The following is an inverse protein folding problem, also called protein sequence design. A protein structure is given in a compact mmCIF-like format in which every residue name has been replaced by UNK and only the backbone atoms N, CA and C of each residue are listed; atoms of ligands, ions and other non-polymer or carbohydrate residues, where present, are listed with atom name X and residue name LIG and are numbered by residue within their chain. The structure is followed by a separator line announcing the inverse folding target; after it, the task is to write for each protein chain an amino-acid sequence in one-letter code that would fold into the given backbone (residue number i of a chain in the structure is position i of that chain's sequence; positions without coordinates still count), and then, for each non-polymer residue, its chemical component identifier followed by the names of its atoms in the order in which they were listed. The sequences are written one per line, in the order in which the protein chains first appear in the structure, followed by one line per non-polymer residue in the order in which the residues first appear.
data_IF_862946194686
#
_entry.id   IF_862946194686
#
_cell.length_a   1.000
_cell.length_b   1.000
_cell.length_c   1.000
_cell.angle_alpha   90.00
_cell.angle_beta   90.00
_cell.angle_gamma   90.00
#
_symmetry.space_group_name_H-M   'P 1'
#
loop_
_entity.id
_entity.type
_entity.pdbx_description
1 polymer ?
#
# COMPACT_ATOMS: atom_id res chain seq x y z
N UNK A 1 -15.98 -5.03 -9.88
CA UNK A 1 -14.62 -4.72 -9.52
C UNK A 1 -13.91 -4.57 -10.55
N UNK A 2 -13.11 -3.75 -10.50
CA UNK A 2 -11.91 -4.06 -11.35
C UNK A 2 -10.92 -4.76 -11.38
N UNK A 3 -10.84 -5.94 -12.01
CA UNK A 3 -9.78 -6.97 -11.48
C UNK A 3 -8.51 -6.01 -11.40
N UNK A 4 -7.72 -5.83 -10.72
CA UNK A 4 -6.34 -4.92 -10.47
C UNK A 4 -5.16 -6.36 -10.46
N UNK A 5 -4.84 -5.84 -12.06
CA UNK A 5 -3.24 -7.11 -11.52
C UNK A 5 -2.45 -7.29 -9.81
N UNK A 6 -1.64 -7.50 -9.47
CA UNK A 6 -0.75 -8.11 -8.78
C UNK A 6 -0.37 -6.44 -8.79
N UNK A 7 0.29 -6.08 -9.66
CA UNK A 7 1.44 -4.86 -10.03
C UNK A 7 0.91 -3.79 -9.77
N UNK A 8 -0.67 -3.51 -10.33
CA UNK A 8 -1.22 -2.38 -9.87
C UNK A 8 -1.38 -2.40 -8.70
N UNK A 9 -1.76 -3.49 -7.75
CA UNK A 9 -1.75 -3.63 -6.43
C UNK A 9 -0.41 -3.55 -5.66
N UNK A 10 0.15 -3.26 -5.98
CA UNK A 10 1.65 -3.22 -5.54
C UNK A 10 1.79 -1.54 -5.70
N UNK A 11 1.28 -0.92 -6.51
CA UNK A 11 1.54 0.49 -6.91
C UNK A 11 0.18 0.98 -5.87
N UNK A 12 -0.98 0.12 -5.56
CA UNK A 12 -1.61 1.10 -4.64
C UNK A 12 -0.86 1.08 -3.29
N UNK A 13 -0.58 -0.58 -2.66
CA UNK A 13 0.17 -0.22 -1.71
C UNK A 13 1.10 0.73 -1.12
N UNK A 14 1.90 1.11 -1.99
CA UNK A 14 2.93 2.17 -1.68
C UNK A 14 1.95 3.59 -2.04
N UNK A 15 1.18 3.62 -2.63
CA UNK A 15 0.44 5.30 -2.80
C UNK A 15 -0.63 5.57 -1.36
N UNK A 16 -0.64 4.69 -0.76
CA UNK A 16 -1.53 4.39 0.37
C UNK A 16 -0.61 4.51 1.35
N UNK A 17 0.59 4.03 1.64
CA UNK A 17 2.00 4.04 2.63
C UNK A 17 2.23 5.35 2.64
N UNK A 18 2.46 5.75 1.11
CA UNK A 18 2.93 7.07 1.24
C UNK A 18 1.77 8.20 1.90
N UNK A 19 0.98 8.44 1.44
CA UNK A 19 -0.55 8.81 1.55
C UNK A 19 -0.44 8.91 3.61
N UNK A 20 -0.20 7.29 4.24
CA UNK A 20 -0.22 7.27 5.59
C UNK A 20 0.87 8.24 6.52
N UNK A 21 2.01 8.43 5.79
CA UNK A 21 2.78 8.95 6.35
C UNK A 21 3.09 10.34 6.40
N UNK A 22 2.74 10.84 5.19
CA UNK A 22 2.42 12.01 4.75
C UNK A 22 1.46 12.82 5.69
N UNK A 23 0.02 12.58 5.79
CA UNK A 23 -1.08 12.84 6.74
C UNK A 23 -1.11 12.95 8.14
N UNK A 24 -0.13 11.56 8.13
CA UNK A 24 -0.36 11.41 10.04
C UNK A 24 -0.58 12.60 11.07
N UNK A 25 -0.15 13.53 10.63
CA UNK A 25 -0.38 15.11 11.62
C UNK A 25 -1.29 15.61 11.23
N UNK A 26 -1.55 15.66 10.21
CA UNK A 26 -3.21 16.53 9.38
C UNK A 26 -4.10 15.93 9.52
N UNK A 27 -4.38 14.45 9.03
CA UNK A 27 -5.80 13.98 8.93
C UNK A 27 -5.36 12.59 9.76
N UNK A 28 -5.33 12.31 10.91
CA UNK A 28 -4.75 10.85 11.70
C UNK A 28 -5.59 10.27 11.27
N UNK A 29 -7.17 10.46 11.37
CA UNK A 29 -8.08 8.90 10.62
C UNK A 29 -7.65 8.74 9.51
N UNK A 30 -7.49 9.30 8.57
CA UNK A 30 -7.48 9.13 7.06
C UNK A 30 -6.31 8.44 6.54
N UNK A 31 -5.26 8.86 7.68
CA UNK A 31 -3.29 8.33 7.53
C UNK A 31 -3.84 6.47 8.26
N UNK A 32 -4.58 6.83 9.21
CA UNK A 32 -4.54 5.28 9.81
C UNK A 32 -5.56 4.50 9.05
N UNK A 33 -6.88 5.17 8.68
CA UNK A 33 -7.13 4.21 7.86
C UNK A 33 -6.37 3.98 5.97
N UNK A 34 -6.11 4.39 5.72
CA UNK A 34 -4.90 4.65 4.44
C UNK A 34 -3.84 3.48 4.44
N UNK A 35 -3.08 3.64 6.26
CA UNK A 35 -1.95 2.13 6.37
C UNK A 35 -2.90 0.19 6.50
N UNK A 36 -4.59 1.01 6.86
CA UNK A 36 -5.11 -0.41 7.44
C UNK A 36 -5.44 -0.75 5.69
N UNK A 37 -5.35 -0.21 5.13
CA UNK A 37 -5.60 -0.47 3.46
C UNK A 37 -5.05 -1.08 2.67
N UNK A 38 -3.58 -0.73 2.66
CA UNK A 38 -2.56 -1.00 2.78
C UNK A 38 -2.20 -2.18 3.16
N UNK A 39 -2.79 -2.73 4.25
CA UNK A 39 -2.21 -4.05 5.07
C UNK A 39 -3.24 -5.00 4.15
N UNK A 40 -4.47 -4.49 4.28
CA UNK A 40 -5.25 -5.47 3.46
C UNK A 40 -4.89 -5.88 1.94
N UNK A 41 -4.52 -5.14 1.41
CA UNK A 41 -4.53 -5.23 -0.25
C UNK A 41 -3.05 -6.15 0.24
N UNK A 42 -2.01 -5.53 0.46
CA UNK A 42 -0.64 -6.54 0.77
C UNK A 42 -0.98 -8.00 1.36
N UNK A 43 -1.81 -8.01 2.35
CA UNK A 43 -2.07 -9.68 2.88
C UNK A 43 -3.04 -9.97 1.87
N UNK A 44 -4.11 -9.21 1.14
CA UNK A 44 -4.72 -10.54 0.14
C UNK A 44 -3.58 -11.37 -1.04
N UNK A 45 -2.51 -10.53 -0.80
CA UNK A 45 -1.28 -11.39 -1.94
C UNK A 45 -0.47 -12.13 -0.95
N UNK A 46 -0.73 -12.15 -0.01
CA UNK A 46 0.12 -13.01 1.42
C UNK A 46 1.61 -12.59 1.36
N UNK A 47 1.69 -11.10 1.33
CA UNK A 47 2.41 -9.68 1.67
C UNK A 47 2.41 -9.23 3.23
N UNK A 48 3.30 -8.84 3.68
CA UNK A 48 3.23 -7.42 4.61
C UNK A 48 3.65 -6.69 3.31
N UNK A 49 3.15 -5.42 4.19
CA UNK A 49 3.34 -3.98 3.48
C UNK A 49 4.81 -3.54 3.22
N UNK A 50 6.06 -4.26 3.97
CA UNK A 50 7.48 -4.25 3.48
C UNK A 50 7.94 -4.78 2.44
N UNK A 51 7.12 -6.22 2.50
CA UNK A 51 7.42 -7.20 1.52
C UNK A 51 6.99 -6.61 -0.05
N UNK A 52 5.99 -6.03 0.63
CA UNK A 52 5.18 -5.23 -1.18
C UNK A 52 5.69 -4.54 -1.60
N UNK A 53 6.37 -3.82 -0.67
CA UNK A 53 7.19 -2.22 -1.13
C UNK A 53 8.49 -2.73 -2.09
N UNK A 54 8.80 -3.69 -1.32
CA UNK A 54 10.71 -4.46 -2.23
C UNK A 54 10.36 -5.38 -3.11
N UNK A 55 8.84 -6.26 -3.15
CA UNK A 55 8.42 -6.51 -4.70
C UNK A 55 8.62 -4.76 -6.12
N UNK A 56 8.01 -4.20 -5.27
CA UNK A 56 7.51 -3.35 -6.10
C UNK A 56 8.94 -2.52 -6.67
N UNK A 57 10.08 -2.03 -5.98
CA UNK A 57 11.35 -1.87 -5.60
C UNK A 57 12.29 -2.82 -6.93
N UNK A 58 12.09 -3.91 -6.71
CA UNK A 58 12.47 -4.70 -7.67
C UNK A 58 12.44 -4.70 -9.26
N UNK A 59 10.57 -4.33 -9.46
CA UNK A 59 10.29 -4.60 -10.77
C UNK A 59 10.44 -2.92 -11.40
N UNK A 60 10.92 -2.07 -10.56
CA UNK A 60 10.76 -0.71 -11.36
C UNK A 60 12.80 -0.79 -11.69
N UNK A 61 13.62 -1.51 -11.19
CA UNK A 61 14.87 -1.46 -11.41
C UNK A 61 14.63 -2.25 -13.20
#
# INVERSE_FOLDING_TARGET
MFDRTPQEDLLVVEALVEFSHRERDRRPGRSARAWVMAKEIAGSHGLEVEDALGQLDQLSR
#
